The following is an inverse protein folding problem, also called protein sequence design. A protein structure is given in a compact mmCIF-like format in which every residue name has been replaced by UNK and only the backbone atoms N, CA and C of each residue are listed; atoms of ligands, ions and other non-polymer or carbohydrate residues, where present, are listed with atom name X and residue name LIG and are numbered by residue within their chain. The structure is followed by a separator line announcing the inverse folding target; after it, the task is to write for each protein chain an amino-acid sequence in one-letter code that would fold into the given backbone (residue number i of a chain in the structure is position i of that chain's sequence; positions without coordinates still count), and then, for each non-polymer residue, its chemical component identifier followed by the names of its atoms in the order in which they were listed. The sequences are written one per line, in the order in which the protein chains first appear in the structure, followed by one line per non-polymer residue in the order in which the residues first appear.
data_IF_352491481351
#
_entry.id   IF_352491481351
#
_cell.length_a   1.000
_cell.length_b   1.000
_cell.length_c   1.000
_cell.angle_alpha   90.00
_cell.angle_beta   90.00
_cell.angle_gamma   90.00
#
_symmetry.space_group_name_H-M   'P 1'
#
loop_
_entity.id
_entity.type
_entity.pdbx_description
1 polymer ?
#
# COMPACT_ATOMS: atom_id res chain seq x y z
N UNK A 1 -19.31 -7.61 18.60
CA UNK A 1 -18.14 -7.33 17.44
C UNK A 1 -18.21 -8.16 16.41
N UNK A 2 -18.07 -7.82 14.89
CA UNK A 2 -17.75 -8.69 14.51
C UNK A 2 -16.19 -9.43 14.76
N UNK A 3 -16.32 -10.78 14.09
CA UNK A 3 -15.48 -11.88 14.37
C UNK A 3 -13.60 -11.08 13.91
N UNK A 4 -12.75 -11.57 14.91
CA UNK A 4 -11.27 -11.04 14.39
C UNK A 4 -10.94 -11.86 13.19
N UNK A 5 -10.17 -11.14 12.88
CA UNK A 5 -9.64 -11.99 11.38
C UNK A 5 -8.32 -12.49 11.87
N UNK A 6 -8.34 -13.67 11.54
CA UNK A 6 -6.83 -14.54 11.79
C UNK A 6 -5.70 -13.58 11.76
N UNK A 7 -4.52 -13.52 12.17
CA UNK A 7 -3.29 -12.79 11.81
C UNK A 7 -3.10 -11.40 12.59
N UNK A 8 -4.59 -11.12 13.68
CA UNK A 8 -4.72 -9.45 13.92
C UNK A 8 -5.31 -9.55 15.39
N UNK A 9 -4.18 -8.79 15.95
CA UNK A 9 -5.14 -8.61 17.57
C UNK A 9 -5.58 -6.96 17.40
N UNK A 10 -6.64 -6.56 18.53
CA UNK A 10 -7.07 -5.08 18.65
C UNK A 10 -6.09 -4.88 19.92
N UNK A 11 -5.82 -3.49 19.83
CA UNK A 11 -4.96 -3.07 20.75
C UNK A 11 -6.48 -2.11 21.38
N UNK A 12 -5.93 -1.67 23.08
CA UNK A 12 -6.29 -0.70 23.55
C UNK A 12 -6.56 0.59 22.63
N UNK A 13 -7.65 1.17 22.47
CA UNK A 13 -7.41 2.08 21.64
C UNK A 13 -7.25 3.46 23.33
N UNK A 14 -6.57 4.59 23.49
CA UNK A 14 -6.39 5.56 23.91
C UNK A 14 -5.09 5.93 23.81
N UNK A 15 -4.13 5.78 23.60
CA UNK A 15 -2.85 6.47 23.52
C UNK A 15 -2.60 6.86 21.25
N UNK A 16 -2.27 8.35 21.39
CA UNK A 16 -1.79 8.26 20.33
C UNK A 16 0.10 7.95 20.18
N UNK A 17 -0.24 7.09 18.52
CA UNK A 17 0.97 6.42 18.36
C UNK A 17 1.82 6.74 18.12
N UNK A 18 3.36 6.87 18.85
CA UNK A 18 4.45 7.76 18.81
C UNK A 18 5.55 7.20 17.54
N UNK A 19 6.29 7.64 16.97
CA UNK A 19 7.81 7.13 16.10
C UNK A 19 7.89 5.68 16.60
N UNK A 20 7.82 4.60 15.82
CA UNK A 20 8.08 3.66 16.00
C UNK A 20 9.80 3.79 15.64
N UNK A 21 10.36 4.25 15.17
CA UNK A 21 12.07 4.13 14.85
C UNK A 21 12.53 5.17 13.86
N UNK A 22 13.60 5.78 14.22
CA UNK A 22 14.42 6.52 13.08
C UNK A 22 15.02 5.81 12.56
N UNK A 23 15.16 4.76 12.07
CA UNK A 23 15.51 3.92 10.88
C UNK A 23 14.32 3.64 10.09
N UNK A 24 14.23 3.79 8.90
CA UNK A 24 13.33 4.02 7.97
C UNK A 24 12.89 2.70 7.87
N UNK A 25 13.69 1.58 7.90
CA UNK A 25 13.53 0.13 7.96
C UNK A 25 12.33 -0.41 9.10
N UNK A 26 13.07 -0.39 10.26
CA UNK A 26 12.17 -0.60 11.54
C UNK A 26 11.14 0.36 11.26
N UNK A 27 11.05 1.47 10.99
CA UNK A 27 9.64 2.15 11.10
C UNK A 27 8.51 1.84 10.07
N UNK A 28 9.04 1.05 8.71
CA UNK A 28 8.78 0.65 7.21
C UNK A 28 7.64 -0.34 8.13
N UNK A 29 8.32 -1.28 8.51
CA UNK A 29 7.89 -2.66 9.31
C UNK A 29 6.74 -2.69 9.92
N UNK A 30 6.80 -1.27 11.26
CA UNK A 30 5.88 -1.34 12.12
C UNK A 30 4.47 -0.33 11.78
N UNK A 31 5.35 0.39 10.34
CA UNK A 31 3.87 0.88 9.80
C UNK A 31 3.22 -0.16 9.41
N UNK A 32 3.43 -0.76 8.11
CA UNK A 32 2.51 -2.31 7.20
C UNK A 32 2.15 -2.64 8.63
N UNK A 33 2.62 -2.97 9.41
CA UNK A 33 1.90 -3.86 10.50
C UNK A 33 1.20 -2.88 11.70
N UNK A 34 1.24 -1.74 11.58
CA UNK A 34 -0.41 -1.27 12.11
C UNK A 34 -1.18 -0.23 11.82
N UNK A 35 -2.44 -0.28 11.31
CA UNK A 35 -3.21 0.21 11.68
C UNK A 35 -3.62 2.07 12.37
N UNK A 36 -2.90 1.88 13.33
CA UNK A 36 -2.80 3.43 13.97
C UNK A 36 -1.89 4.08 13.40
N UNK A 37 -0.40 3.20 13.21
CA UNK A 37 0.39 4.17 12.65
C UNK A 37 0.13 4.32 10.99
N UNK A 38 -0.60 3.74 10.32
CA UNK A 38 -1.02 3.80 8.91
C UNK A 38 -1.96 5.42 8.87
N UNK A 39 -2.81 5.48 9.90
CA UNK A 39 -3.65 6.42 10.50
C UNK A 39 -2.39 7.67 10.62
N UNK A 40 -1.67 7.51 11.80
CA UNK A 40 -0.95 8.66 12.08
C UNK A 40 0.41 9.49 11.13
N UNK A 41 0.81 8.49 10.53
CA UNK A 41 2.34 8.72 9.91
C UNK A 41 1.58 8.70 8.28
N UNK A 42 0.21 8.97 7.87
CA UNK A 42 0.11 9.34 6.65
C UNK A 42 -0.02 10.97 6.63
N UNK A 43 0.78 11.83 5.81
CA UNK A 43 0.43 13.02 6.10
C UNK A 43 -0.96 13.38 5.46
N UNK A 44 -1.51 14.69 5.74
CA UNK A 44 -3.15 14.96 5.17
C UNK A 44 -2.93 16.75 4.99
N UNK A 45 -2.87 16.75 3.93
CA UNK A 45 -2.83 15.63 2.45
C UNK A 45 -1.47 15.37 2.04
N UNK A 46 -2.00 14.43 1.48
CA UNK A 46 -0.73 13.45 0.40
C UNK A 46 -1.07 13.54 -0.73
N UNK A 47 0.08 13.06 -1.18
CA UNK A 47 -0.25 13.75 -2.86
C UNK A 47 -0.32 12.07 -3.86
N UNK A 48 -1.57 11.68 -4.37
CA UNK A 48 -1.85 10.53 -4.95
C UNK A 48 -1.42 10.59 -6.39
N UNK A 49 -0.53 9.97 -7.06
CA UNK A 49 -0.64 9.81 -8.70
C UNK A 49 -1.20 8.51 -9.17
N UNK A 50 -1.91 8.89 -10.00
CA UNK A 50 -2.51 7.32 -10.56
C UNK A 50 -3.07 7.70 -12.26
N UNK A 51 -3.52 6.43 -13.11
CA UNK A 51 -4.08 6.52 -13.98
C UNK A 51 -5.46 7.54 -14.12
N UNK A 52 -5.12 8.33 -15.67
CA UNK A 52 -6.34 9.13 -15.31
C UNK A 52 -7.75 8.46 -16.09
N UNK A 53 -7.57 7.34 -16.63
CA UNK A 53 -8.87 6.66 -16.62
C UNK A 53 -9.25 5.79 -15.58
N UNK A 54 -9.10 5.67 -14.84
CA UNK A 54 -9.68 5.02 -13.46
C UNK A 54 -10.84 5.92 -12.68
N UNK A 55 -10.38 7.47 -12.73
CA UNK A 55 -11.90 8.06 -12.39
C UNK A 55 -12.24 8.52 -13.29
N UNK A 56 -12.04 9.06 -14.68
CA UNK A 56 -12.89 9.87 -15.40
C UNK A 56 -13.36 9.18 -16.41
N UNK A 57 -13.22 7.55 -16.67
CA UNK A 57 -14.68 6.84 -17.16
C UNK A 57 -13.46 7.33 -18.81
N UNK A 58 -12.47 6.99 -19.29
CA UNK A 58 -11.71 7.06 -20.77
C UNK A 58 -11.38 5.61 -20.75
N UNK A 59 -10.80 5.70 -22.33
CA UNK A 59 -9.75 4.36 -22.58
C UNK A 59 -8.68 4.55 -21.82
N UNK A 60 -7.97 3.47 -21.81
CA UNK A 60 -6.28 3.59 -21.34
C UNK A 60 -5.18 3.77 -22.56
N UNK A 61 -4.62 4.59 -22.35
CA UNK A 61 -3.96 5.36 -23.33
C UNK A 61 -4.36 5.82 -24.22
N UNK A 62 -5.67 6.62 -24.16
CA UNK A 62 -5.75 7.37 -25.21
C UNK A 62 -5.38 8.73 -25.03
N UNK A 63 -4.30 9.42 -26.10
CA UNK A 63 -3.85 10.20 -26.68
C UNK A 63 -4.97 11.44 -26.42
N UNK A 64 -5.89 11.36 -26.30
CA UNK A 64 -7.03 12.37 -26.11
C UNK A 64 -6.99 12.73 -25.08
N UNK A 65 -6.77 12.07 -23.71
CA UNK A 65 -6.89 12.48 -22.64
C UNK A 65 -5.75 12.68 -21.84
N UNK A 66 -5.22 12.86 -20.78
CA UNK A 66 -3.94 13.17 -20.07
C UNK A 66 -3.52 11.71 -19.39
N UNK A 67 -2.30 11.11 -19.09
CA UNK A 67 -2.04 9.68 -18.81
C UNK A 67 -2.14 9.62 -17.57
N UNK A 68 -1.95 10.28 -16.55
CA UNK A 68 -1.87 10.20 -15.44
C UNK A 68 -2.60 11.75 -14.73
N UNK A 69 -3.52 11.41 -13.80
CA UNK A 69 -4.07 12.76 -12.70
C UNK A 69 -2.68 12.05 -11.61
N UNK A 70 -2.54 13.75 -10.70
CA UNK A 70 -2.34 13.95 -9.53
C UNK A 70 -3.52 14.20 -8.90
N UNK A 71 -3.61 14.02 -7.42
CA UNK A 71 -4.60 14.62 -6.23
C UNK A 71 -3.93 14.57 -4.97
N UNK A 72 -4.94 15.55 -4.11
CA UNK A 72 -4.68 15.46 -3.05
C UNK A 72 -5.41 14.60 -2.28
N UNK A 73 -4.65 13.70 -1.35
CA UNK A 73 -6.07 13.12 -0.01
C UNK A 73 -5.90 13.09 1.42
N UNK A 74 -6.89 14.02 1.52
CA UNK A 74 -7.27 13.82 2.85
C UNK A 74 -7.31 12.65 4.31
N UNK A 75 -7.56 11.66 3.62
CA UNK A 75 -8.10 10.29 4.75
C UNK A 75 -6.62 9.41 4.21
N UNK A 76 -6.61 8.66 5.57
CA UNK A 76 -5.23 7.68 5.46
C UNK A 76 -5.10 6.94 4.35
N UNK A 77 -4.15 6.58 4.07
CA UNK A 77 -3.57 5.13 3.88
C UNK A 77 -3.84 4.14 4.33
N UNK A 78 -4.33 2.85 3.34
CA UNK A 78 -4.60 1.45 4.34
C UNK A 78 -3.73 0.48 3.27
N UNK A 79 -2.70 0.40 3.46
CA UNK A 79 -1.64 -0.89 3.38
C UNK A 79 -2.24 -2.78 3.13
N UNK A 80 -1.74 -3.07 2.17
CA UNK A 80 -2.40 -4.63 1.91
C UNK A 80 -1.00 -5.40 2.58
N UNK A 81 0.15 -4.43 2.55
CA UNK A 81 1.55 -5.45 2.85
C UNK A 81 1.62 -5.29 4.19
N UNK A 82 2.29 -6.53 4.79
CA UNK A 82 2.38 -7.03 6.04
C UNK A 82 3.98 -7.57 6.09
N UNK A 83 4.95 -7.26 7.37
CA UNK A 83 6.34 -7.66 7.68
C UNK A 83 5.69 -8.75 8.77
N UNK A 84 5.81 -10.18 7.70
CA UNK A 84 6.73 -11.23 8.70
C UNK A 84 7.39 -10.93 9.69
N UNK A 85 7.73 -10.91 10.82
CA UNK A 85 8.83 -11.38 11.40
C UNK A 85 9.29 -12.63 11.60
N UNK A 86 8.35 -13.65 12.00
CA UNK A 86 9.16 -14.94 11.95
C UNK A 86 10.02 -15.52 11.05
N UNK A 87 9.34 -14.89 9.30
CA UNK A 87 10.07 -15.21 8.21
C UNK A 87 10.82 -14.31 7.87
N UNK A 88 10.99 -12.99 8.16
CA UNK A 88 11.71 -12.12 8.02
C UNK A 88 11.54 -11.48 6.10
N UNK A 89 10.61 -11.62 5.83
CA UNK A 89 9.70 -11.76 4.66
C UNK A 89 8.74 -10.87 4.92
N UNK A 90 8.17 -9.81 3.88
CA UNK A 90 7.25 -8.77 3.38
C UNK A 90 6.24 -9.97 2.58
N UNK A 91 5.40 -9.83 3.29
CA UNK A 91 3.40 -10.44 2.48
C UNK A 91 2.57 -9.95 2.34
N UNK A 92 1.93 -10.18 1.11
CA UNK A 92 0.52 -9.38 1.16
C UNK A 92 -1.00 -9.96 2.02
N UNK A 93 -1.26 -9.21 2.04
CA UNK A 93 -3.20 -9.65 2.88
C UNK A 93 -3.85 -8.97 2.78
N UNK A 94 -5.17 -9.57 2.17
CA UNK A 94 -6.38 -9.70 1.61
C UNK A 94 -7.16 -8.43 2.09
N UNK A 95 -6.44 -8.10 3.49
CA UNK A 95 -7.61 -7.02 3.99
C UNK A 95 -6.60 -5.54 4.85
N UNK A 96 -6.89 -4.89 5.15
CA UNK A 96 -6.88 -3.60 5.79
C UNK A 96 -6.99 -3.59 7.00
N UNK A 97 -6.03 -2.90 7.75
CA UNK A 97 -5.78 -2.81 9.07
C UNK A 97 -6.46 -1.53 9.43
N UNK A 98 -7.25 -1.56 10.36
CA UNK A 98 -8.38 -0.44 10.94
C UNK A 98 -7.37 0.24 11.79
N UNK A 99 -7.77 1.08 12.14
CA UNK A 99 -7.33 2.13 13.32
C UNK A 99 -7.78 0.70 14.86
N UNK A 100 -6.61 0.65 15.67
CA UNK A 100 -6.79 -0.05 16.81
C UNK A 100 -6.41 -1.47 16.80
N UNK A 101 -5.81 -2.18 15.28
CA UNK A 101 -5.71 -3.48 14.70
C UNK A 101 -3.92 -3.20 14.43
N UNK A 102 -3.60 -4.29 15.02
CA UNK A 102 -2.52 -4.85 14.64
C UNK A 102 -2.16 -5.95 14.04
N UNK A 103 -1.28 -5.95 12.75
CA UNK A 103 -0.91 -7.44 12.14
C UNK A 103 -0.01 -8.11 13.17
N UNK A 104 0.07 -9.60 13.57
CA UNK A 104 0.68 -10.42 13.95
C UNK A 104 1.34 -11.55 13.39
N UNK A 105 1.12 -11.77 11.82
CA UNK A 105 1.27 -12.89 11.76
C UNK A 105 0.82 -14.07 12.19
N UNK A 106 0.47 -14.37 13.26
CA UNK A 106 -0.09 -15.61 13.73
C UNK A 106 -1.76 -15.90 14.03
N UNK A 107 -1.61 -17.48 13.84
CA UNK A 107 -3.66 -16.95 14.11
C UNK A 107 -3.73 -17.11 15.69
N UNK A 108 -4.64 -17.80 16.14
CA UNK A 108 -5.53 -17.61 17.67
C UNK A 108 -4.48 -18.79 18.51
N UNK A 109 -3.99 -19.26 18.06
CA UNK A 109 -3.43 -20.47 18.36
C UNK A 109 -1.21 -20.59 18.69
N UNK A 110 -1.54 -19.59 17.67
CA UNK A 110 0.26 -18.59 17.76
C UNK A 110 0.79 -19.69 16.77
N UNK A 111 -0.04 -20.08 15.73
CA UNK A 111 0.59 -20.33 14.39
C UNK A 111 0.67 -19.86 13.35
N UNK A 112 1.99 -19.75 12.40
CA UNK A 112 2.28 -18.52 11.63
C UNK A 112 1.39 -18.81 10.46
N UNK A 113 0.59 -18.00 9.98
CA UNK A 113 -0.29 -17.60 9.01
C UNK A 113 0.47 -17.90 7.37
N UNK A 114 0.34 -18.05 7.00
CA UNK A 114 0.75 -18.43 5.45
C UNK A 114 -0.08 -17.66 4.50
N UNK A 115 0.68 -16.22 4.13
CA UNK A 115 0.45 -15.13 3.51
C UNK A 115 1.63 -15.21 2.28
N UNK A 116 0.73 -15.06 0.95
CA UNK A 116 2.17 -15.06 -0.44
C UNK A 116 3.12 -13.82 -0.27
N UNK A 117 4.12 -14.60 -0.40
CA UNK A 117 5.37 -13.70 -0.44
C UNK A 117 5.13 -12.65 -1.28
N UNK A 118 5.55 -11.82 -0.61
CA UNK A 118 5.63 -10.48 -1.74
C UNK A 118 7.22 -9.92 -1.71
N UNK A 119 7.53 -9.06 -3.23
CA UNK A 119 8.37 -7.78 -3.22
C UNK A 119 8.24 -6.69 -2.67
N UNK A 120 8.84 -6.32 -1.76
CA UNK A 120 8.89 -4.92 -1.26
C UNK A 120 10.30 -4.38 -1.69
N UNK A 121 10.69 -2.99 -2.32
CA UNK A 121 12.12 -3.07 -2.11
C UNK A 121 12.05 -1.24 -1.52
N UNK A 122 13.19 -1.09 -1.03
CA UNK A 122 12.97 -0.05 0.37
C UNK A 122 14.61 0.71 -0.49
N UNK A 123 14.28 2.05 -1.15
CA UNK A 123 15.35 2.79 -1.98
C UNK A 123 15.48 4.10 -0.96
N UNK A 124 16.39 4.80 -0.74
CA UNK A 124 16.99 5.48 -0.52
C UNK A 124 16.47 6.64 -1.59
N UNK A 125 15.78 7.86 -1.86
CA UNK A 125 15.75 9.40 -2.23
C UNK A 125 16.73 9.93 -2.01
N UNK A 126 16.65 10.27 -0.64
CA UNK A 126 17.52 11.38 -0.05
C UNK A 126 17.85 11.08 1.36
N UNK A 127 18.65 11.79 2.32
CA UNK A 127 18.65 11.44 3.71
C UNK A 127 17.90 11.32 4.37
N UNK A 128 16.23 12.38 4.02
CA UNK A 128 15.29 12.85 4.46
C UNK A 128 13.82 12.14 3.57
N UNK A 129 14.47 11.00 2.69
CA UNK A 129 13.11 10.52 1.76
C UNK A 129 13.28 9.15 1.26
N UNK A 130 12.66 8.34 1.49
CA UNK A 130 12.92 6.96 1.18
C UNK A 130 11.49 6.42 0.39
N UNK A 131 12.02 5.83 -0.92
CA UNK A 131 10.63 5.25 -1.65
C UNK A 131 10.42 3.79 -1.04
N UNK A 132 9.32 3.33 -1.38
CA UNK A 132 8.83 1.83 -1.17
C UNK A 132 8.14 1.37 -1.99
N UNK A 133 8.68 0.69 -2.94
CA UNK A 133 8.49 -0.05 -3.74
C UNK A 133 7.33 -1.19 -3.95
N UNK A 134 5.97 -1.70 -4.28
CA UNK A 134 5.37 -2.72 -3.98
C UNK A 134 4.85 -2.92 -5.54
N UNK A 135 4.05 -3.88 -5.74
CA UNK A 135 3.17 -4.17 -6.36
C UNK A 135 2.58 -3.67 -6.99
N UNK A 136 2.61 -2.93 -8.35
CA UNK A 136 1.96 -1.97 -9.06
C UNK A 136 2.05 -0.29 -8.29
N UNK A 137 2.94 -0.04 -7.32
CA UNK A 137 3.00 0.79 -6.60
C UNK A 137 4.63 1.41 -6.20
N UNK A 138 4.08 2.66 -6.24
CA UNK A 138 5.70 3.73 -5.42
C UNK A 138 5.01 4.20 -4.43
N UNK A 139 5.44 4.48 -2.99
CA UNK A 139 5.07 4.74 -2.18
C UNK A 139 6.44 5.81 -1.55
N UNK A 140 6.05 7.06 -1.13
CA UNK A 140 7.12 8.18 -0.56
C UNK A 140 6.87 8.49 0.12
N UNK A 141 8.16 7.79 1.21
CA UNK A 141 7.85 8.38 2.79
C UNK A 141 9.22 10.03 3.43
N UNK A 142 8.56 10.39 4.10
CA UNK A 142 9.61 12.09 3.95
C UNK A 142 9.42 12.03 5.79
N UNK A 143 10.83 12.40 6.26
CA UNK A 143 10.85 13.06 7.55
C UNK A 143 11.01 14.29 8.00
N UNK A 144 9.84 14.43 8.72
CA UNK A 144 9.41 15.74 8.97
C UNK A 144 9.97 16.62 10.54
N UNK A 145 11.10 15.82 11.09
CA UNK A 145 11.77 16.25 11.98
C UNK A 145 11.46 15.07 13.63
N UNK A 146 10.36 14.50 13.44
CA UNK A 146 9.52 13.93 14.22
C UNK A 146 9.35 12.53 13.97
N UNK A 147 9.78 12.13 12.68
CA UNK A 147 9.20 10.97 12.11
C UNK A 147 9.18 11.01 11.03
N UNK A 148 9.10 9.75 10.12
CA UNK A 148 8.52 9.32 8.58
C UNK A 148 6.91 9.65 8.72
N UNK A 149 6.71 10.06 7.37
CA UNK A 149 5.61 10.54 7.14
C UNK A 149 5.10 10.43 5.29
N UNK A 150 4.11 9.22 5.19
CA UNK A 150 3.77 8.98 3.79
C UNK A 150 3.03 10.52 3.43
N UNK A 151 4.04 10.76 2.28
CA UNK A 151 3.84 12.21 1.75
C UNK A 151 3.17 11.90 0.15
N UNK A 152 3.45 10.67 -0.36
CA UNK A 152 3.06 10.82 -1.90
C UNK A 152 2.62 9.09 -2.11
N UNK A 153 1.63 8.54 -3.33
CA UNK A 153 1.51 7.51 -2.99
C UNK A 153 1.56 7.34 -5.12
N UNK A 154 2.08 6.59 -5.77
CA UNK A 154 1.92 6.32 -7.38
C UNK A 154 1.60 5.48 -7.59
N UNK A 155 0.80 4.95 -8.14
CA UNK A 155 0.12 3.88 -8.87
C UNK A 155 1.30 3.69 -10.01
N UNK A 156 1.27 2.14 -10.33
CA UNK A 156 2.05 2.24 -11.70
C UNK A 156 1.13 1.46 -12.73
N UNK A 157 1.46 2.61 -14.16
CA UNK A 157 -0.05 1.41 -15.08
C UNK A 157 0.80 0.84 -16.16
N UNK A 158 -0.19 -0.14 -15.81
CA UNK A 158 0.24 -2.00 -16.82
C UNK A 158 0.48 -1.47 -18.17
N UNK A 159 -0.76 -0.35 -18.45
CA UNK A 159 -1.13 0.33 -20.14
C UNK A 159 0.06 1.73 -20.07
N UNK A 160 1.50 1.79 -19.22
CA UNK A 160 2.13 2.49 -19.36
C UNK A 160 3.38 2.11 -20.92
N UNK A 161 3.23 2.79 -21.85
CA UNK A 161 3.86 2.71 -22.76
C UNK A 161 3.50 2.00 -24.44
N UNK A 162 2.14 1.51 -24.13
CA UNK A 162 1.34 0.69 -24.80
C UNK A 162 0.69 1.33 -26.10
N UNK A 163 1.03 1.16 -27.12
CA UNK A 163 0.30 1.36 -28.49
C UNK A 163 -0.75 1.97 -28.93
N UNK A 164 -1.64 2.94 -28.76
CA UNK A 164 -3.35 3.15 -28.94
C UNK A 164 -4.02 2.61 -30.38
N UNK A 165 -4.75 2.17 -30.73
CA UNK A 165 -5.56 1.46 -29.38
C UNK A 165 -5.07 0.15 -29.45
N UNK A 166 -4.68 -0.90 -30.37
CA UNK A 166 -4.81 -1.90 -30.26
C UNK A 166 -3.92 -2.70 -29.07
N UNK A 167 -2.69 -2.24 -29.09
CA UNK A 167 -1.77 -2.86 -27.86
C UNK A 167 -2.62 -2.50 -26.54
N UNK A 168 -3.57 -1.43 -26.51
CA UNK A 168 -3.79 -0.64 -24.68
C UNK A 168 -5.04 -1.84 -24.51
N UNK A 169 -5.84 -1.91 -25.90
CA UNK A 169 -7.20 -2.80 -25.66
C UNK A 169 -6.75 -4.20 -24.90
N UNK A 170 -5.55 -4.84 -25.87
CA UNK A 170 -5.22 -6.32 -25.98
C UNK A 170 -5.15 -6.59 -24.32
N UNK A 171 -3.97 -5.35 -23.91
CA UNK A 171 -4.06 -5.48 -22.46
C UNK A 171 -4.80 -5.80 -21.29
N UNK A 172 -5.96 -5.01 -21.88
CA UNK A 172 -6.84 -4.68 -21.12
C UNK A 172 -8.00 -6.08 -21.27
N UNK A 173 -8.28 -6.74 -21.79
CA UNK A 173 -8.59 -8.10 -22.29
C UNK A 173 -7.85 -9.28 -21.01
N UNK A 174 -6.36 -9.10 -21.19
CA UNK A 174 -5.99 -9.75 -20.41
C UNK A 174 -6.04 -9.79 -18.70
N UNK A 175 -6.50 -7.99 -18.28
CA UNK A 175 -6.50 -8.02 -16.88
C UNK A 175 -7.79 -8.81 -16.94
N UNK A 176 -9.09 -8.67 -17.78
CA UNK A 176 -10.01 -9.38 -17.49
C UNK A 176 -10.35 -10.57 -17.09
N UNK A 177 -9.32 -11.18 -17.42
CA UNK A 177 -8.77 -12.62 -17.14
C UNK A 177 -8.50 -12.67 -15.86
N UNK A 178 -7.64 -11.98 -14.83
CA UNK A 178 -6.88 -12.46 -13.97
C UNK A 178 -8.09 -11.72 -12.91
N UNK A 179 -9.07 -11.05 -13.41
CA UNK A 179 -9.92 -10.72 -11.63
C UNK A 179 -11.10 -11.67 -12.19
N UNK A 180 -10.94 -12.49 -13.25
CA UNK A 180 -12.17 -13.93 -13.38
C UNK A 180 -11.79 -15.08 -12.96
N UNK A 181 -10.99 -15.47 -12.43
CA UNK A 181 -10.11 -16.45 -11.95
C UNK A 181 -10.68 -16.66 -10.46
N UNK A 182 -11.24 -15.89 -9.87
CA UNK A 182 -11.51 -15.84 -8.23
C UNK A 182 -12.95 -16.14 -7.84
N UNK A 183 -13.75 -16.73 -8.99
CA UNK A 183 -15.38 -17.09 -8.87
C UNK A 183 -15.55 -18.25 -9.22
N UNK A 184 -15.22 -19.40 -8.91
CA UNK A 184 -15.72 -20.57 -8.72
C UNK A 184 -15.70 -21.50 -7.69
#
# INVERSE_FOLDING_TARGET
MPPMMPGRIRLPVGVEPTCPSEDFEEFIRAFFNSGDLQVRFTARPYEVKGPYYEQHNTEPGDPANPQWETVDQDHPLHDLYRYDAHRSVYVSDSAWLRAGEQWTGVDPEGKPLLRPVTEVQIRQVSPRQHAVDTPGRITTFTWRGDCWYLTQDWTLDPFEGCRWPDECRRLLEYEGQYYRDDED
#
